data_IF_240303322633
#
_entry.id   IF_240303322633
#
_cell.length_a   1.000
_cell.length_b   1.000
_cell.length_c   1.000
_cell.angle_alpha   90.00
_cell.angle_beta   90.00
_cell.angle_gamma   90.00
#
_symmetry.space_group_name_H-M   'P 1'
#
loop_
_entity.id
_entity.type
_entity.pdbx_description
1 polymer ?
#
# COMPACT_ATOMS: atom_id res chain seq x y z
N UNK A 1 11.54 -18.79 -25.81
CA UNK A 1 12.51 -18.35 -24.82
C UNK A 1 11.60 -17.53 -23.67
N UNK A 2 11.68 -17.77 -22.56
CA UNK A 2 10.96 -16.92 -21.74
C UNK A 2 11.42 -16.01 -21.35
N UNK A 3 10.41 -14.48 -21.64
CA UNK A 3 10.97 -13.20 -21.53
C UNK A 3 12.05 -12.77 -20.33
N UNK A 4 13.06 -12.01 -20.45
CA UNK A 4 14.05 -12.17 -18.93
C UNK A 4 12.91 -11.49 -17.85
N UNK A 5 13.48 -11.72 -16.87
CA UNK A 5 12.24 -11.22 -15.58
C UNK A 5 12.58 -10.06 -15.14
N UNK A 6 11.76 -9.20 -15.34
CA UNK A 6 11.94 -7.51 -15.16
C UNK A 6 11.42 -6.77 -13.54
N UNK A 7 12.20 -6.34 -12.97
CA UNK A 7 11.94 -5.71 -11.51
C UNK A 7 11.00 -4.66 -12.09
N UNK A 8 10.03 -4.88 -10.89
CA UNK A 8 9.05 -3.53 -11.23
C UNK A 8 9.11 -2.72 -10.04
N UNK A 9 8.80 -1.66 -10.12
CA UNK A 9 9.34 -0.11 -9.31
C UNK A 9 7.92 0.53 -9.16
N UNK A 10 7.17 0.56 -8.07
CA UNK A 10 6.13 1.13 -7.62
C UNK A 10 6.61 2.82 -6.60
N UNK A 11 5.92 3.93 -6.28
CA UNK A 11 6.35 4.64 -5.44
C UNK A 11 5.26 5.00 -4.35
N UNK A 12 5.32 4.60 -3.08
CA UNK A 12 4.13 5.53 -2.78
C UNK A 12 4.79 7.11 -2.40
N UNK A 13 3.11 7.82 -2.61
CA UNK A 13 3.84 9.51 -2.85
C UNK A 13 2.53 9.40 -1.71
N UNK A 14 3.32 9.79 -0.53
CA UNK A 14 2.50 10.41 0.73
C UNK A 14 3.40 12.03 1.04
N UNK A 15 2.53 12.81 1.23
CA UNK A 15 2.84 14.87 1.60
C UNK A 15 4.34 14.63 1.87
N UNK A 16 4.49 15.18 2.60
CA UNK A 16 6.35 14.94 2.88
C UNK A 16 7.37 13.75 2.77
N UNK A 17 7.05 12.41 2.72
CA UNK A 17 7.05 11.50 2.76
C UNK A 17 7.14 10.86 3.74
N UNK A 18 7.54 9.21 3.76
CA UNK A 18 7.86 8.08 5.02
C UNK A 18 7.55 8.06 6.10
N UNK A 19 8.82 9.21 6.53
CA UNK A 19 9.29 9.17 7.88
C UNK A 19 8.06 10.28 8.55
N UNK A 20 8.09 10.28 9.78
CA UNK A 20 7.05 10.88 10.33
C UNK A 20 7.44 12.21 10.50
N UNK A 21 8.30 12.76 10.82
CA UNK A 21 9.01 13.76 10.71
C UNK A 21 9.66 14.56 9.77
N UNK A 22 9.25 13.81 8.43
CA UNK A 22 9.87 14.41 7.30
C UNK A 22 9.33 15.86 6.81
N UNK A 23 8.04 16.22 7.25
CA UNK A 23 7.26 17.71 7.34
C UNK A 23 8.27 18.19 7.77
N UNK A 24 9.16 18.66 8.82
CA UNK A 24 10.72 19.30 9.36
C UNK A 24 11.35 19.46 8.39
N UNK A 25 11.45 18.34 7.41
CA UNK A 25 13.03 18.44 6.53
C UNK A 25 12.89 20.08 5.40
N UNK A 26 13.82 20.05 5.37
CA UNK A 26 14.11 21.86 4.62
C UNK A 26 13.56 21.75 3.53
N UNK A 27 13.36 20.82 2.64
CA UNK A 27 12.75 20.59 1.53
C UNK A 27 11.52 20.40 1.47
N UNK A 28 10.53 20.08 2.43
CA UNK A 28 9.33 19.75 2.35
C UNK A 28 8.93 20.47 1.96
N UNK A 29 7.29 19.97 1.26
CA UNK A 29 6.01 21.02 0.72
C UNK A 29 5.27 20.99 2.31
N UNK A 30 5.00 22.33 2.62
CA UNK A 30 4.10 22.44 4.17
C UNK A 30 2.70 21.91 3.84
N UNK A 31 2.51 22.24 2.39
CA UNK A 31 1.03 21.40 2.32
C UNK A 31 0.75 20.75 1.26
N UNK A 32 1.53 19.56 1.30
CA UNK A 32 2.11 18.79 0.55
C UNK A 32 1.21 17.59 0.07
N UNK A 33 0.30 17.62 1.26
CA UNK A 33 -0.69 16.29 1.55
C UNK A 33 -1.45 16.55 1.11
N UNK A 34 -2.24 18.14 0.56
CA UNK A 34 -3.78 18.45 -0.19
C UNK A 34 -3.15 19.19 -1.51
N UNK A 35 -2.04 19.31 -2.05
CA UNK A 35 -1.18 19.67 -2.80
C UNK A 35 -1.36 18.88 -4.53
N UNK A 36 -2.85 19.59 -4.92
CA UNK A 36 -2.71 18.81 -6.35
C UNK A 36 -1.63 18.83 -7.38
N UNK A 37 -1.03 20.02 -7.34
CA UNK A 37 0.27 20.54 -8.51
C UNK A 37 1.64 19.45 -7.70
N UNK A 38 1.71 19.41 -6.70
CA UNK A 38 3.23 18.79 -5.98
C UNK A 38 3.01 17.28 -6.33
N UNK A 39 1.69 16.84 -6.18
CA UNK A 39 1.23 15.18 -6.58
C UNK A 39 1.33 15.10 -8.27
N UNK A 40 0.90 15.94 -8.95
CA UNK A 40 1.26 15.93 -10.08
C UNK A 40 2.56 15.96 -10.77
N UNK A 41 3.63 17.03 -10.09
CA UNK A 41 5.28 16.91 -10.41
C UNK A 41 5.86 15.59 -9.99
N UNK A 42 5.83 15.05 -8.82
CA UNK A 42 6.06 13.72 -8.79
C UNK A 42 5.58 12.74 -9.53
N UNK A 43 4.05 12.67 -9.42
CA UNK A 43 3.21 11.56 -10.17
C UNK A 43 4.13 11.81 -11.69
N UNK A 44 4.52 12.89 -12.53
CA UNK A 44 4.68 12.77 -13.93
C UNK A 44 6.47 12.30 -13.83
N UNK A 45 7.23 12.78 -12.49
CA UNK A 45 8.66 12.50 -12.37
C UNK A 45 9.13 11.26 -12.44
N UNK A 46 7.96 10.33 -11.50
CA UNK A 46 8.02 8.81 -11.70
C UNK A 46 8.16 8.05 -13.31
N UNK A 47 7.25 8.89 -14.11
CA UNK A 47 6.81 8.46 -15.83
C UNK A 47 7.64 8.44 -16.47
N UNK A 48 8.26 9.62 -16.23
CA UNK A 48 9.56 9.96 -16.93
C UNK A 48 11.07 9.17 -16.65
N UNK A 49 10.76 8.77 -15.35
CA UNK A 49 11.73 8.07 -15.11
C UNK A 49 11.35 6.49 -14.72
N UNK A 50 10.10 6.37 -15.52
CA UNK A 50 9.64 4.97 -16.13
C UNK A 50 9.53 4.13 -15.44
N UNK A 51 9.48 4.28 -14.04
CA UNK A 51 8.47 3.66 -13.15
C UNK A 51 6.87 2.36 -13.64
N UNK A 52 7.30 1.75 -12.68
CA UNK A 52 5.61 0.84 -12.92
C UNK A 52 4.29 1.49 -12.82
N UNK A 53 4.40 2.54 -11.42
CA UNK A 53 2.86 2.48 -11.01
C UNK A 53 3.61 3.62 -9.81
N UNK A 54 2.24 4.71 -9.43
CA UNK A 54 2.37 5.23 -8.16
C UNK A 54 1.77 4.76 -7.57
N UNK A 55 1.73 4.95 -5.99
CA UNK A 55 0.67 4.46 -4.62
C UNK A 55 0.08 5.27 -3.48
N UNK A 56 -1.21 5.44 -3.89
CA UNK A 56 -1.80 6.52 -2.66
C UNK A 56 -1.90 5.21 -1.76
N UNK A 57 -1.66 5.45 -0.40
CA UNK A 57 -2.33 5.11 1.12
C UNK A 57 -3.67 5.89 1.65
N UNK A 58 -4.32 5.22 2.00
CA UNK A 58 -5.49 5.29 3.02
C UNK A 58 -5.51 5.17 4.55
N UNK A 59 -5.80 5.31 4.89
CA UNK A 59 -6.57 5.45 6.61
C UNK A 59 -7.90 6.57 7.34
N UNK A 60 -9.27 5.75 7.89
CA UNK A 60 -10.28 6.12 7.58
C UNK A 60 -10.42 6.85 9.01
N UNK A 61 -9.50 7.42 9.94
CA UNK A 61 -9.46 7.15 10.98
C UNK A 61 -8.06 7.97 11.20
N UNK A 62 -8.27 9.36 11.95
CA UNK A 62 -7.16 10.38 12.44
C UNK A 62 -8.02 11.05 13.96
N UNK A 63 -7.19 10.85 15.34
CA UNK A 63 -7.06 11.26 16.59
C UNK A 63 -6.24 12.38 16.54
N UNK A 64 -6.42 13.75 17.57
CA UNK A 64 -5.21 14.55 17.80
C UNK A 64 -3.76 13.91 18.53
N UNK A 65 -3.61 12.65 18.52
CA UNK A 65 -2.50 12.02 18.41
C UNK A 65 -1.49 11.48 17.15
N UNK A 66 -2.59 11.59 15.95
CA UNK A 66 -2.02 11.55 14.82
C UNK A 66 -0.72 11.89 14.73
N UNK A 67 0.13 11.36 13.79
CA UNK A 67 1.75 12.19 13.49
C UNK A 67 1.02 12.95 12.44
N UNK A 68 2.14 14.16 11.88
CA UNK A 68 1.35 14.75 10.80
C UNK A 68 0.83 14.30 9.55
N UNK A 69 1.74 13.53 8.99
CA UNK A 69 2.23 12.94 7.84
C UNK A 69 0.25 12.27 7.37
N UNK A 70 -0.59 11.71 8.26
CA UNK A 70 -1.67 11.15 8.36
C UNK A 70 -3.03 11.75 9.05
N UNK A 71 -2.33 13.14 9.59
CA UNK A 71 -3.99 14.18 9.49
C UNK A 71 -4.33 14.43 8.41
N UNK A 72 -3.85 14.71 7.24
CA UNK A 72 -4.47 15.29 6.32
C UNK A 72 -3.44 14.47 4.99
N UNK A 73 -4.99 14.40 4.09
CA UNK A 73 -4.71 13.63 2.73
C UNK A 73 -5.95 13.79 1.96
N UNK A 74 -5.63 13.80 0.73
CA UNK A 74 -6.68 13.73 -0.25
C UNK A 74 -7.37 11.94 -0.42
N UNK A 75 -8.46 12.11 -0.60
CA UNK A 75 -9.38 10.78 -0.87
C UNK A 75 -8.73 10.06 -2.37
N UNK A 76 -8.18 8.68 -1.76
CA UNK A 76 -7.16 8.48 -3.61
C UNK A 76 -7.44 8.01 -4.30
N UNK A 77 -8.88 7.95 -4.73
CA UNK A 77 -9.53 7.22 -5.77
C UNK A 77 -9.82 8.72 -6.63
N UNK A 78 -10.30 9.98 -6.02
CA UNK A 78 -10.60 11.19 -6.76
C UNK A 78 -9.15 11.85 -7.06
N UNK A 79 -8.02 11.64 -6.02
CA UNK A 79 -6.69 12.35 -6.99
C UNK A 79 -6.27 10.92 -7.89
N UNK A 80 -6.40 9.80 -8.02
CA UNK A 80 -5.88 9.04 -9.11
C UNK A 80 -6.58 9.83 -10.25
N UNK A 81 -8.10 9.86 -9.99
CA UNK A 81 -8.58 10.59 -11.59
C UNK A 81 -8.44 12.06 -11.86
N UNK A 82 -7.97 12.82 -11.35
CA UNK A 82 -7.11 13.88 -11.68
C UNK A 82 -5.67 13.96 -12.24
N UNK A 83 -4.92 12.51 -11.72
CA UNK A 83 -3.42 12.27 -12.41
C UNK A 83 -3.56 11.66 -13.29
N UNK A 84 -4.38 10.90 -13.56
CA UNK A 84 -4.91 10.50 -15.00
C UNK A 84 -4.74 11.20 -16.13
N UNK A 85 -5.25 12.19 -15.88
CA UNK A 85 -5.54 13.28 -16.64
C UNK A 85 -4.44 14.11 -17.32
N UNK A 86 -3.13 13.12 -16.28
CA UNK A 86 -2.08 14.28 -16.66
C UNK A 86 -0.75 13.41 -16.42
N UNK A 87 -0.97 12.02 -17.14
CA UNK A 87 -0.65 10.63 -17.32
C UNK A 87 -0.83 10.66 -17.85
N UNK A 88 0.20 9.20 -18.90
CA UNK A 88 0.31 8.46 -19.75
C UNK A 88 0.41 7.11 -19.91
N UNK A 89 1.24 6.87 -19.09
CA UNK A 89 1.83 5.36 -19.09
C UNK A 89 1.86 5.20 -17.52
N UNK A 90 2.22 5.39 -16.54
CA UNK A 90 2.41 5.21 -15.21
C UNK A 90 0.93 4.43 -14.40
N UNK A 91 0.93 3.49 -13.82
CA UNK A 91 0.09 2.44 -13.22
C UNK A 91 0.04 3.73 -12.37
N UNK A 92 -1.85 3.85 -11.81
CA UNK A 92 -2.57 4.53 -10.56
C UNK A 92 -3.04 4.22 -9.84
N UNK A 93 -1.93 3.06 -8.48
CA UNK A 93 -2.70 2.11 -7.53
C UNK A 93 -3.39 3.30 -5.89
N UNK A 94 -4.36 2.87 -6.06
CA UNK A 94 -5.07 3.82 -4.93
C UNK A 94 -5.87 2.67 -3.49
N UNK A 95 -5.56 2.79 -2.31
CA UNK A 95 -6.17 1.95 -1.15
C UNK A 95 -8.01 2.42 -0.95
N UNK A 96 -8.29 1.12 -1.31
CA UNK A 96 -9.89 1.38 -0.14
C UNK A 96 -10.02 0.20 0.60
N UNK A 97 -11.01 0.28 1.64
CA UNK A 97 -11.34 -0.18 2.23
C UNK A 97 -12.64 -1.30 1.38
N UNK A 98 -12.64 -2.19 2.39
CA UNK A 98 -13.26 -4.01 2.08
C UNK A 98 -13.98 -3.40 2.95
N UNK A 99 -13.99 -3.33 4.84
CA UNK A 99 -14.74 -3.21 5.91
C UNK A 99 -15.61 -2.19 5.89
N UNK A 100 -15.43 -0.96 4.93
CA UNK A 100 -16.14 0.70 5.07
C UNK A 100 -17.04 1.03 4.08
N UNK A 101 -17.09 0.27 2.70
CA UNK A 101 -16.70 0.76 1.39
C UNK A 101 -17.88 -0.79 0.88
N UNK A 102 -18.53 -0.25 -0.24
CA UNK A 102 -19.93 -0.94 -0.76
C UNK A 102 -19.53 -1.43 -2.15
N UNK A 103 -19.41 -3.05 -1.97
CA UNK A 103 -19.02 -3.70 -3.12
C UNK A 103 -19.21 -3.02 -5.02
N UNK A 104 -20.73 -2.92 -4.93
CA UNK A 104 -21.11 -2.30 -6.24
C UNK A 104 -20.57 -0.75 -6.33
N UNK A 105 -20.27 -0.16 -5.11
CA UNK A 105 -19.73 1.28 -5.75
C UNK A 105 -18.51 1.22 -5.94
N UNK A 106 -17.69 0.25 -5.38
CA UNK A 106 -15.92 0.42 -5.86
C UNK A 106 -15.78 0.37 -6.91
N UNK A 107 -16.67 -1.17 -7.47
CA UNK A 107 -16.60 -1.74 -9.08
C UNK A 107 -16.59 -0.52 -10.14
N UNK A 108 -17.80 0.70 -9.55
CA UNK A 108 -18.21 1.55 -10.71
C UNK A 108 -16.73 2.88 -10.33
N UNK A 109 -16.59 2.79 -8.85
CA UNK A 109 -15.56 3.78 -9.10
C UNK A 109 -14.31 3.42 -9.90
N UNK A 110 -13.45 1.94 -9.54
CA UNK A 110 -12.14 1.87 -10.20
C UNK A 110 -13.17 1.26 -11.33
N UNK A 111 -13.70 0.79 -12.43
CA UNK A 111 -13.82 1.63 -13.57
C UNK A 111 -13.89 2.52 -14.26
N UNK A 112 -14.67 3.20 -13.38
CA UNK A 112 -14.42 4.48 -13.88
C UNK A 112 -13.16 5.29 -13.70
N UNK A 113 -12.07 5.15 -13.27
CA UNK A 113 -10.71 5.75 -12.76
C UNK A 113 -10.06 4.85 -14.20
N UNK A 114 -10.26 3.50 -14.32
CA UNK A 114 -9.85 2.52 -15.33
C UNK A 114 -9.91 3.29 -16.91
N UNK A 115 -11.20 3.58 -16.68
CA UNK A 115 -11.53 4.24 -18.36
C UNK A 115 -10.66 5.51 -18.59
N UNK A 116 -10.96 6.33 -17.44
CA UNK A 116 -10.04 7.82 -17.28
C UNK A 116 -8.53 7.55 -17.73
N UNK A 117 -7.70 6.54 -17.22
CA UNK A 117 -6.68 6.45 -17.00
C UNK A 117 -6.29 5.35 -18.41
N UNK A 118 -7.10 5.18 -19.19
CA UNK A 118 -6.99 4.37 -20.03
C UNK A 118 -6.18 2.85 -20.02
N UNK A 119 -6.45 2.19 -19.25
CA UNK A 119 -6.45 0.86 -18.88
C UNK A 119 -5.39 1.12 -17.55
N UNK A 120 -5.61 1.44 -16.59
CA UNK A 120 -3.83 1.75 -15.48
C UNK A 120 -4.31 1.95 -14.19
N UNK A 121 -5.43 1.75 -14.08
CA UNK A 121 -5.89 1.13 -12.55
C UNK A 121 -5.02 0.22 -11.68
N UNK A 122 -5.51 0.23 -10.06
CA UNK A 122 -4.77 -0.13 -9.09
C UNK A 122 -5.74 -0.10 -7.88
N UNK A 123 -5.50 -1.29 -7.43
CA UNK A 123 -6.26 -1.51 -5.84
C UNK A 123 -5.88 -1.96 -5.21
N UNK A 124 -5.58 -1.32 -3.91
CA UNK A 124 -5.07 -1.84 -3.15
C UNK A 124 -5.83 -2.20 -2.25
N UNK A 125 -6.31 -3.41 -1.57
CA UNK A 125 -7.59 -3.95 -1.30
C UNK A 125 -6.91 -4.16 0.42
N UNK A 126 -7.70 -3.04 1.32
CA UNK A 126 -7.45 -3.10 2.81
C UNK A 126 -8.99 -3.71 3.41
N UNK A 127 -8.52 -4.26 4.72
CA UNK A 127 -9.59 -4.82 5.75
C UNK A 127 -9.46 -3.38 6.83
N UNK A 128 -8.68 -2.59 6.94
CA UNK A 128 -8.79 -1.26 7.81
C UNK A 128 -8.40 -1.59 9.33
N UNK A 129 -7.37 -1.66 8.85
CA UNK A 129 -6.54 -2.13 10.42
C UNK A 129 -7.07 -0.89 12.20
N UNK A 130 -7.30 0.48 11.57
CA UNK A 130 -7.37 1.12 12.11
C UNK A 130 -8.71 0.79 13.16
N UNK A 131 -9.06 0.63 14.88
CA UNK A 131 -9.91 0.10 15.55
C UNK A 131 -11.07 2.04 15.06
N UNK A 132 -10.99 3.06 15.52
CA UNK A 132 -11.57 4.01 15.72
C UNK A 132 -12.30 4.64 14.31
N UNK A 133 -11.95 3.61 13.23
CA UNK A 133 -12.55 4.01 11.50
C UNK A 133 -13.98 3.23 11.73
N UNK A 134 -14.46 2.78 12.78
CA UNK A 134 -16.23 1.81 13.16
C UNK A 134 -16.43 3.04 13.17
N UNK A 135 -16.31 4.21 14.21
CA UNK A 135 -17.15 5.12 14.54
C UNK A 135 -17.69 6.35 13.11
N UNK A 136 -16.66 6.42 12.49
CA UNK A 136 -16.79 6.98 10.86
C UNK A 136 -17.85 7.12 10.14
N UNK A 137 -18.07 5.14 10.62
CA UNK A 137 -18.76 4.46 9.40
C UNK A 137 -20.31 3.59 9.88
N UNK A 138 -20.70 4.22 11.47
CA UNK A 138 -22.18 4.17 11.54
C UNK A 138 -21.90 2.93 11.88
N UNK A 139 -20.66 2.06 12.45
CA UNK A 139 -20.66 0.86 13.42
C UNK A 139 -20.46 0.90 14.88
N UNK A 140 -21.04 0.33 15.68
CA UNK A 140 -21.21 -0.06 17.02
C UNK A 140 -19.34 -0.51 17.59
N UNK A 141 -18.70 -0.93 16.72
CA UNK A 141 -17.56 -2.03 16.50
C UNK A 141 -16.77 -1.76 15.90
N UNK A 142 -15.51 -2.01 15.75
CA UNK A 142 -15.09 -2.72 14.33
C UNK A 142 -14.85 -4.09 14.43
N UNK A 143 -15.28 -4.61 13.37
CA UNK A 143 -15.16 -6.12 13.31
C UNK A 143 -13.43 -6.87 13.38
N UNK A 144 -14.13 -7.90 13.87
CA UNK A 144 -12.60 -8.80 14.15
C UNK A 144 -11.45 -9.11 12.84
N UNK A 145 -10.44 -9.08 13.33
CA UNK A 145 -9.89 -9.20 12.27
C UNK A 145 -10.16 -10.62 11.07
N UNK A 146 -10.09 -11.92 11.75
CA UNK A 146 -10.61 -12.47 10.75
C UNK A 146 -11.71 -12.21 9.77
N UNK A 147 -12.81 -12.06 10.67
CA UNK A 147 -14.15 -11.61 10.24
C UNK A 147 -13.94 -10.49 8.86
N UNK A 148 -12.99 -9.55 9.16
CA UNK A 148 -12.89 -8.86 7.86
C UNK A 148 -12.50 -9.17 6.80
N UNK A 149 -11.31 -10.24 6.92
CA UNK A 149 -10.72 -11.49 5.70
C UNK A 149 -11.77 -11.90 5.00
N UNK A 150 -12.63 -12.57 5.80
CA UNK A 150 -13.94 -13.20 5.18
C UNK A 150 -14.86 -12.30 4.28
N UNK A 151 -15.22 -11.42 4.28
CA UNK A 151 -15.39 -9.99 3.95
C UNK A 151 -15.07 -9.65 2.91
N UNK A 152 -13.59 -9.32 2.84
CA UNK A 152 -12.75 -8.99 1.70
C UNK A 152 -12.90 -9.75 0.61
N UNK A 153 -12.81 -11.32 1.38
CA UNK A 153 -12.98 -12.41 0.21
C UNK A 153 -14.22 -12.24 -0.91
N UNK A 154 -15.32 -12.02 0.21
CA UNK A 154 -16.72 -11.95 -1.14
C UNK A 154 -16.79 -10.30 -1.78
N UNK A 155 -16.29 -9.82 -0.50
CA UNK A 155 -16.18 -8.54 -1.90
C UNK A 155 -15.51 -8.25 -3.02
N UNK A 156 -14.32 -9.31 -2.96
CA UNK A 156 -13.50 -8.80 -4.15
C UNK A 156 -13.94 -9.95 -4.88
N UNK A 157 -14.73 -10.81 -4.78
CA UNK A 157 -15.50 -11.94 -5.76
C UNK A 157 -16.26 -11.28 -6.15
N UNK A 158 -17.62 -10.10 -5.50
CA UNK A 158 -18.43 -9.13 -6.18
C UNK A 158 -17.92 -8.31 -6.92
N UNK A 159 -16.83 -8.01 -6.48
CA UNK A 159 -15.59 -6.82 -7.24
C UNK A 159 -15.86 -7.72 -8.94
N UNK A 160 -14.97 -8.36 -8.89
CA UNK A 160 -14.73 -9.19 -10.00
C UNK A 160 -15.74 -9.66 -10.91
N UNK A 161 -16.85 -10.15 -10.13
CA UNK A 161 -17.93 -10.53 -11.16
C UNK A 161 -18.57 -9.24 -11.76
N UNK A 162 -18.38 -8.39 -11.24
CA UNK A 162 -19.75 -7.26 -11.54
C UNK A 162 -18.55 -6.64 -12.66
N UNK A 163 -17.27 -6.23 -12.85
CA UNK A 163 -16.25 -6.21 -13.92
C UNK A 163 -16.38 -7.01 -14.87
N UNK A 164 -16.97 -8.37 -14.76
CA UNK A 164 -17.61 -9.20 -16.39
C UNK A 164 -18.90 -8.91 -16.56
N UNK A 165 -19.53 -8.08 -16.02
CA UNK A 165 -20.83 -7.96 -16.32
C UNK A 165 -20.87 -8.21 -17.62
N UNK A 166 -19.83 -7.26 -18.51
CA UNK A 166 -19.89 -6.96 -20.03
C UNK A 166 -18.89 -7.58 -20.46
N UNK A 167 -19.13 -8.20 -22.11
CA UNK A 167 -18.40 -9.17 -22.76
C UNK A 167 -17.50 -7.40 -23.63
N UNK A 168 -16.58 -7.49 -24.22
CA UNK A 168 -15.84 -7.07 -24.77
C UNK A 168 -16.59 -6.24 -25.87
N UNK A 169 -16.94 -6.49 -26.97
CA UNK A 169 -18.15 -6.78 -27.99
C UNK A 169 -19.27 -5.85 -27.51
N UNK A 170 -19.90 -6.18 -26.71
CA UNK A 170 -21.35 -6.06 -25.91
C UNK A 170 -22.01 -4.72 -26.71
N UNK A 171 -21.03 -4.05 -26.66
CA UNK A 171 -21.84 -2.55 -27.30
C UNK A 171 -21.47 -2.01 -28.57
N UNK A 172 -22.44 -2.54 -29.38
CA UNK A 172 -22.65 -2.69 -31.37
C UNK A 172 -22.51 -1.23 -31.64
N UNK A 173 -23.30 -0.34 -30.98
CA UNK A 173 -23.96 1.03 -31.30
C UNK A 173 -23.74 1.21 -32.45
N UNK A 174 -24.65 0.27 -33.31
CA UNK A 174 -25.11 0.51 -34.71
C UNK A 174 -26.28 1.64 -34.85
N UNK A 175 -25.69 2.70 -35.75
CA UNK A 175 -26.60 3.96 -35.65
C UNK A 175 -27.66 3.32 -37.17
N UNK A 176 -27.56 2.19 -37.66
CA UNK A 176 -28.15 2.38 -38.51
C UNK A 176 -29.77 1.18 -38.55
N UNK A 177 -29.51 0.30 -37.59
CA UNK A 177 -30.36 -0.66 -37.29
C UNK A 177 -30.95 0.17 -36.10
N UNK A 178 -30.25 0.94 -34.96
CA UNK A 178 -30.94 1.29 -33.72
C UNK A 178 -29.97 -0.10 -32.50
N UNK A 179 -29.63 -0.81 -33.27
CA UNK A 179 -28.88 -2.03 -32.00
C UNK A 179 -27.61 -0.87 -31.28
N UNK A 180 -27.97 -1.13 -29.91
CA UNK A 180 -26.72 0.16 -29.36
C UNK A 180 -26.02 -0.99 -28.51
N UNK A 181 -26.96 -2.24 -27.82
CA UNK A 181 -25.96 -3.42 -27.45
C UNK A 181 -26.55 -4.40 -27.64
N UNK A 182 -25.82 -5.66 -27.63
CA UNK A 182 -26.01 -7.21 -27.79
C UNK A 182 -26.33 -7.49 -26.18
N UNK A 183 -27.76 -7.70 -26.57
CA UNK A 183 -28.12 -8.35 -24.84
C UNK A 183 -27.63 -9.36 -24.43
N UNK A 184 -27.09 -10.24 -25.22
CA UNK A 184 -26.53 -11.95 -24.58
C UNK A 184 -25.16 -11.31 -24.34
N UNK A 185 -24.52 -10.48 -24.60
CA UNK A 185 -23.50 -10.59 -23.62
C UNK A 185 -23.41 -10.02 -22.44
N UNK A 186 -24.74 -9.33 -22.06
CA UNK A 186 -24.92 -8.68 -20.55
C UNK A 186 -25.02 -9.65 -19.76
N UNK A 187 -23.84 -10.13 -18.63
CA UNK A 187 -24.14 -10.80 -17.52
C UNK A 187 -24.86 -9.99 -16.43
N UNK A 188 -25.41 -10.99 -15.59
CA UNK A 188 -25.92 -10.12 -14.35
C UNK A 188 -25.48 -11.11 -13.20
N UNK A 189 -24.56 -10.43 -11.56
CA UNK A 189 -24.09 -11.03 -11.02
C UNK A 189 -24.90 -12.02 -10.08
N UNK A 190 -25.88 -11.73 -9.52
CA UNK A 190 -27.08 -12.03 -9.01
C UNK A 190 -26.52 -13.12 -7.59
N UNK A 191 -25.09 -11.78 -7.48
CA UNK A 191 -24.76 -12.73 -5.80
C UNK A 191 -25.76 -12.95 -4.85
N UNK A 192 -25.54 -13.73 -4.04
CA UNK A 192 -26.04 -14.09 -2.51
C UNK A 192 -25.14 -14.68 -1.55
N UNK A 193 -24.49 -13.59 -0.98
CA UNK A 193 -23.37 -14.02 0.07
C UNK A 193 -23.70 -14.33 1.80
N UNK A 194 -23.23 -14.38 2.70
CA UNK A 194 -23.14 -14.28 4.09
C UNK A 194 -23.07 -12.68 3.76
N UNK A 195 -22.44 -12.10 3.54
CA UNK A 195 -22.14 -10.43 3.95
C UNK A 195 -22.62 -9.55 2.73
N UNK A 196 -22.80 -9.69 1.62
CA UNK A 196 -23.43 -9.31 0.53
C UNK A 196 -24.98 -9.92 -0.11
N UNK A 197 -25.22 -8.86 -0.92
CA UNK A 197 -26.61 -9.17 -1.64
C UNK A 197 -26.52 -8.18 -2.50
N UNK A 198 -25.88 -8.78 -4.23
CA UNK A 198 -25.59 -7.72 -5.23
C UNK A 198 -26.12 -8.26 -6.54
N UNK A 199 -26.97 -7.65 -7.19
CA UNK A 199 -27.86 -7.90 -8.57
C UNK A 199 -27.06 -7.97 -9.48
N UNK A 200 -26.16 -6.66 -9.25
CA UNK A 200 -25.82 -6.18 -10.82
C UNK A 200 -26.56 -6.08 -12.18
N UNK A 201 -25.87 -5.96 -13.37
CA UNK A 201 -24.71 -5.49 -13.54
C UNK A 201 -24.11 -4.71 -13.40
N UNK A 202 -23.06 -4.06 -13.41
CA UNK A 202 -22.43 -3.11 -13.25
C UNK A 202 -22.73 -2.14 -14.51
N UNK A 203 -23.56 -0.63 -13.96
CA UNK A 203 -23.45 0.29 -15.15
C UNK A 203 -22.78 1.00 -15.91
N UNK A 204 -21.61 0.12 -15.98
CA UNK A 204 -20.50 0.93 -17.40
C UNK A 204 -19.52 0.15 -18.09
N UNK A 205 -19.59 0.12 -19.26
CA UNK A 205 -18.39 -0.92 -19.80
C UNK A 205 -17.74 -1.61 -19.62
N UNK A 206 -17.02 -2.63 -19.59
CA UNK A 206 -15.67 -3.34 -19.57
C UNK A 206 -14.53 -2.35 -20.30
N UNK A 207 -13.45 -1.96 -19.08
CA UNK A 207 -12.54 -1.56 -19.85
C UNK A 207 -11.38 -2.12 -20.59
N UNK A 208 -10.50 -1.28 -20.87
CA UNK A 208 -9.50 -1.80 -21.59
C UNK A 208 -8.24 -2.93 -21.21
N UNK A 209 -8.07 -2.95 -19.94
CA UNK A 209 -7.34 -3.68 -18.83
C UNK A 209 -8.31 -5.13 -17.74
N UNK A 210 -9.86 -4.62 -18.23
CA UNK A 210 -10.89 -5.40 -17.78
C UNK A 210 -10.97 -5.00 -16.19
N UNK A 211 -10.13 -5.20 -15.53
CA UNK A 211 -10.14 -5.15 -14.27
C UNK A 211 -8.84 -4.47 -13.44
N UNK A 212 -8.83 -3.59 -12.67
CA UNK A 212 -7.97 -3.01 -12.12
C UNK A 212 -6.64 -3.81 -11.64
N UNK A 213 -5.50 -3.67 -11.53
CA UNK A 213 -4.88 -4.39 -11.10
C UNK A 213 -4.86 -4.60 -9.29
N UNK A 214 -5.12 -5.33 -9.03
CA UNK A 214 -5.00 -6.22 -7.70
C UNK A 214 -4.25 -6.20 -6.77
N UNK A 215 -3.78 -5.43 -5.73
CA UNK A 215 -2.90 -5.19 -4.92
C UNK A 215 -3.15 -5.17 -3.19
N UNK A 216 -1.97 -6.16 -2.60
CA UNK A 216 -2.82 -6.20 -1.22
C UNK A 216 -1.19 -6.55 -0.23
N UNK A 217 -1.49 -5.86 0.71
CA UNK A 217 -0.50 -5.74 1.93
C UNK A 217 -0.32 -6.65 3.30
N UNK A 218 -0.89 -7.68 3.21
CA UNK A 218 -1.07 -8.20 4.47
C UNK A 218 -0.59 -9.24 4.75
N UNK A 219 0.30 -9.18 5.74
CA UNK A 219 2.02 -9.85 6.40
C UNK A 219 0.99 -10.96 7.33
N UNK A 220 0.17 -10.80 8.33
CA UNK A 220 -0.32 -11.67 8.70
C UNK A 220 -0.81 -13.29 8.09
N UNK A 221 -0.91 -14.56 8.79
CA UNK A 221 -1.70 -15.65 8.23
C UNK A 221 -2.67 -15.55 7.75
N UNK A 222 -4.09 -14.85 7.98
CA UNK A 222 -5.07 -14.79 7.13
C UNK A 222 -4.54 -13.93 5.76
N UNK A 223 -4.06 -12.31 6.10
CA UNK A 223 -3.34 -11.89 4.84
C UNK A 223 -2.64 -12.45 3.80
N UNK A 224 -1.31 -13.02 4.50
CA UNK A 224 -1.09 -14.03 2.87
C UNK A 224 -2.21 -15.08 2.69
N UNK A 225 -2.71 -15.90 3.36
CA UNK A 225 -3.77 -16.37 2.78
C UNK A 225 -4.48 -15.93 1.76
N UNK A 226 -5.19 -14.80 2.32
CA UNK A 226 -5.94 -13.79 1.54
C UNK A 226 -5.11 -13.74 -0.22
N UNK A 227 -3.97 -12.67 0.48
CA UNK A 227 -3.39 -12.13 -0.87
C UNK A 227 -2.78 -13.30 -2.06
N UNK A 228 -2.31 -14.53 -1.46
CA UNK A 228 -2.25 -15.51 -2.53
C UNK A 228 -3.18 -16.12 -3.05
N UNK A 229 -4.66 -15.87 -3.15
CA UNK A 229 -5.83 -16.03 -3.62
C UNK A 229 -6.14 -14.94 -5.05
N UNK A 230 -6.25 -13.56 -4.27
CA UNK A 230 -6.67 -12.59 -5.05
C UNK A 230 -5.60 -11.73 -5.89
N UNK A 231 -4.68 -11.44 -5.00
CA UNK A 231 -3.83 -9.68 -5.71
C UNK A 231 -2.81 -10.21 -6.63
N UNK A 232 -2.47 -9.49 -7.71
CA UNK A 232 -1.62 -9.61 -8.60
C UNK A 232 -0.19 -9.04 -8.25
N UNK A 233 -0.34 -8.35 -7.13
CA UNK A 233 1.00 -7.33 -6.29
C UNK A 233 0.23 -7.61 -5.01
N UNK A 234 2.14 -7.82 -4.00
CA UNK A 234 1.68 -7.92 -2.65
C UNK A 234 2.85 -6.98 -1.88
N UNK A 235 2.43 -5.88 -1.21
CA UNK A 235 3.17 -5.04 -0.68
C UNK A 235 3.65 -5.61 0.62
N UNK A 236 5.05 -5.29 0.83
CA UNK A 236 5.45 -6.20 2.59
C UNK A 236 6.43 -5.52 3.04
N UNK A 237 6.82 -5.48 4.27
CA UNK A 237 7.32 -4.76 5.01
C UNK A 237 8.70 -5.71 5.45
N UNK A 238 9.31 -5.99 5.11
CA UNK A 238 10.74 -6.90 5.60
C UNK A 238 11.89 -5.98 5.71
N UNK A 239 12.43 -6.34 7.23
CA UNK A 239 13.28 -5.95 7.80
C UNK A 239 15.04 -6.67 7.07
N UNK A 240 14.73 -7.97 6.29
CA UNK A 240 16.02 -8.33 6.21
C UNK A 240 15.37 -9.18 4.89
N UNK A 241 16.48 -9.13 3.64
CA UNK A 241 16.72 -10.17 2.58
C UNK A 241 16.31 -11.50 3.35
N UNK A 242 16.92 -11.87 4.21
CA UNK A 242 16.58 -13.52 4.80
C UNK A 242 15.42 -13.42 4.77
N UNK A 243 14.11 -12.76 5.61
CA UNK A 243 13.02 -12.31 5.96
C UNK A 243 12.39 -12.28 4.38
N UNK A 244 12.55 -11.59 3.57
CA UNK A 244 12.28 -11.35 2.73
C UNK A 244 12.22 -13.00 1.75
N UNK A 245 13.13 -13.45 1.69
CA UNK A 245 13.15 -14.51 0.89
C UNK A 245 11.95 -15.82 1.82
N UNK A 246 12.23 -15.87 2.88
CA UNK A 246 10.85 -16.36 3.60
C UNK A 246 9.85 -16.34 3.17
N UNK A 247 9.40 -14.95 3.07
CA UNK A 247 7.68 -14.12 3.25
C UNK A 247 7.63 -14.58 1.19
N UNK A 248 8.56 -14.75 0.82
CA UNK A 248 8.44 -14.87 -0.76
C UNK A 248 7.98 -16.07 -1.34
N UNK A 249 8.88 -16.94 -0.50
CA UNK A 249 8.51 -18.54 -0.68
C UNK A 249 7.51 -19.44 -0.40
N UNK A 250 7.18 -18.86 1.21
CA UNK A 250 5.64 -18.61 1.40
C UNK A 250 4.39 -18.38 0.89
N UNK A 251 4.41 -17.20 0.37
CA UNK A 251 3.53 -16.35 -0.61
C UNK A 251 3.43 -17.16 -1.83
N UNK A 252 4.44 -17.75 -2.73
CA UNK A 252 4.64 -17.97 -4.09
C UNK A 252 4.30 -19.50 -3.77
N UNK A 253 4.16 -20.47 -2.99
CA UNK A 253 3.46 -21.58 -2.41
C UNK A 253 2.36 -21.67 -2.19
N UNK A 254 1.71 -20.36 -1.08
CA UNK A 254 0.24 -20.53 -1.24
C UNK A 254 -0.41 -20.43 -2.52
N UNK A 255 0.55 -18.92 -3.39
CA UNK A 255 -0.54 -18.95 -4.70
C UNK A 255 -0.36 -20.29 -5.98
N UNK A 256 0.24 -21.19 -5.67
CA UNK A 256 0.51 -22.61 -6.26
C UNK A 256 -0.69 -23.19 -5.73
N UNK A 257 -0.70 -23.38 -4.29
CA UNK A 257 -1.70 -24.38 -3.64
C UNK A 257 -3.03 -24.04 -3.83
N UNK A 258 -3.29 -22.52 -4.30
CA UNK A 258 -4.71 -21.64 -4.50
C UNK A 258 -4.76 -22.13 -6.08
N UNK A 259 -4.09 -22.54 -6.76
CA UNK A 259 -4.14 -23.07 -8.26
C UNK A 259 -4.09 -21.54 -9.19
N UNK A 260 -3.25 -21.21 -8.53
CA UNK A 260 -2.69 -19.59 -9.49
C UNK A 260 -1.19 -19.93 -9.44
N UNK A 261 -0.62 -19.32 -11.19
CA UNK A 261 0.75 -19.42 -11.36
C UNK A 261 1.42 -18.47 -10.51
N UNK A 262 2.73 -18.72 -9.87
CA UNK A 262 3.12 -17.97 -9.09
C UNK A 262 3.74 -16.82 -9.40
N UNK A 263 4.17 -17.02 -10.84
CA UNK A 263 5.00 -15.61 -11.46
C UNK A 263 4.22 -14.55 -11.58
N UNK A 264 2.46 -15.10 -11.66
CA UNK A 264 1.63 -13.72 -12.01
C UNK A 264 1.70 -12.54 -10.80
N UNK A 265 1.66 -13.67 -9.35
CA UNK A 265 1.78 -12.97 -8.05
C UNK A 265 3.28 -12.15 -7.59
N UNK A 266 3.25 -10.89 -8.12
CA UNK A 266 4.31 -9.73 -7.63
C UNK A 266 4.84 -9.56 -6.04
N UNK A 267 5.90 -9.84 -4.95
CA UNK A 267 6.28 -9.48 -4.54
C UNK A 267 7.25 -8.25 -4.44
N UNK A 268 6.59 -7.33 -3.96
CA UNK A 268 7.21 -5.53 -3.88
C UNK A 268 7.48 -5.29 -2.25
N UNK A 269 8.39 -5.63 -1.45
CA UNK A 269 8.93 -5.06 -0.29
C UNK A 269 9.08 -3.64 -0.68
N UNK A 270 8.81 -2.84 0.81
CA UNK A 270 9.01 -1.76 0.99
C UNK A 270 10.66 -1.31 0.68
N UNK A 271 10.92 -0.67 0.04
CA UNK A 271 12.38 0.04 -0.25
C UNK A 271 12.52 1.40 0.13
N UNK A 272 13.20 1.93 1.36
CA UNK A 272 13.55 3.35 1.67
C UNK A 272 14.87 3.69 0.99
N UNK A 273 14.78 3.98 0.14
CA UNK A 273 16.55 4.43 -0.11
C UNK A 273 17.17 6.02 0.18
N UNK A 274 17.90 6.12 0.54
CA UNK A 274 18.53 7.05 1.00
C UNK A 274 20.27 7.38 0.31
N UNK A 275 20.20 7.95 -0.89
CA UNK A 275 21.17 7.78 -1.84
C UNK A 275 22.41 9.38 -1.78
N UNK A 276 23.11 9.16 -1.64
CA UNK A 276 24.59 10.38 -1.68
C UNK A 276 25.49 9.88 -2.68
N UNK A 277 26.01 10.53 -3.18
CA UNK A 277 27.33 10.48 -3.98
C UNK A 277 28.25 9.65 -3.39
N UNK A 278 28.63 9.66 -2.21
CA UNK A 278 29.74 8.98 -1.31
C UNK A 278 28.74 8.08 -0.60
N UNK A 279 29.36 6.85 0.61
CA UNK A 279 28.91 6.39 1.96
C UNK A 279 28.56 7.69 2.93
N UNK A 280 29.82 8.47 3.08
CA UNK A 280 29.50 9.75 4.10
C UNK A 280 28.24 10.70 3.96
N UNK A 281 28.26 10.08 2.48
CA UNK A 281 27.06 11.60 2.52
C UNK A 281 25.82 10.56 2.50
N UNK A 282 25.37 9.50 2.47
CA UNK A 282 24.09 8.91 2.29
C UNK A 282 24.06 8.37 3.78
N UNK A 283 25.16 8.45 4.43
CA UNK A 283 25.13 8.59 6.05
C UNK A 283 24.58 9.88 6.98
N UNK A 284 25.12 10.44 6.41
CA UNK A 284 25.18 11.66 6.59
C UNK A 284 23.42 12.69 6.77
N UNK A 285 22.68 12.34 5.76
CA UNK A 285 21.58 12.54 4.75
C UNK A 285 20.48 11.28 5.70
N UNK A 286 20.74 9.97 5.73
CA UNK A 286 20.50 9.32 6.64
C UNK A 286 19.92 10.33 8.57
N UNK A 287 21.54 10.73 9.00
CA UNK A 287 21.46 11.05 10.29
C UNK A 287 20.41 12.68 10.75
N UNK A 288 20.53 12.97 9.09
CA UNK A 288 19.67 14.56 9.06
C UNK A 288 18.27 13.93 9.74
N UNK A 289 17.38 12.82 8.57
CA UNK A 289 16.29 12.77 9.16
C UNK A 289 16.02 11.82 10.63
N UNK A 290 17.34 11.06 10.87
CA UNK A 290 16.67 10.66 12.31
C UNK A 290 16.50 11.67 13.53
N UNK A 291 17.54 12.61 12.85
CA UNK A 291 17.64 13.77 14.25
C UNK A 291 16.33 14.84 14.16
N UNK A 292 15.38 14.88 12.83
CA UNK A 292 14.37 15.23 13.36
C UNK A 292 13.35 14.92 13.90
N UNK A 293 13.33 13.80 14.15
CA UNK A 293 12.11 12.67 15.53
C UNK A 293 12.08 13.48 16.44
N UNK A 294 11.05 14.06 17.15
CA UNK A 294 11.06 14.39 18.93
C UNK A 294 10.66 12.92 19.45
N UNK A 295 10.92 13.13 20.52
CA UNK A 295 10.77 11.59 21.46
C UNK A 295 8.99 11.28 21.53
N UNK A 296 8.62 12.71 21.92
CA UNK A 296 6.76 12.26 22.33
C UNK A 296 6.18 12.05 20.80
N UNK A 297 6.63 12.78 19.59
CA UNK A 297 6.17 12.15 18.22
C UNK A 297 6.70 10.76 18.23
N UNK A 298 7.63 10.53 18.49
CA UNK A 298 8.18 8.92 18.23
C UNK A 298 7.12 7.60 19.15
N UNK A 299 7.35 8.16 20.25
CA UNK A 299 5.82 7.39 21.60
C UNK A 299 4.79 7.50 20.69
N UNK A 300 4.08 8.64 20.28
CA UNK A 300 2.56 8.66 19.92
C UNK A 300 2.54 7.61 18.32
N UNK A 301 3.63 7.80 17.43
CA UNK A 301 3.91 6.47 16.13
C UNK A 301 3.93 5.29 17.22
N UNK A 302 4.36 4.73 17.92
CA UNK A 302 4.78 3.59 18.26
C UNK A 302 3.50 2.77 19.29
N UNK A 303 2.35 4.26 19.73
CA UNK A 303 1.58 3.64 20.37
C UNK A 303 0.62 3.97 18.98
N UNK A 304 0.22 4.02 18.03
CA UNK A 304 -0.52 3.60 16.98
C UNK A 304 -0.56 2.35 16.89
N UNK A 305 0.51 2.01 16.67
CA UNK A 305 0.58 0.11 16.34
C UNK A 305 0.19 -0.54 17.60
N UNK A 306 0.00 0.05 18.42
CA UNK A 306 -0.64 -0.60 19.94
C UNK A 306 -1.99 -0.06 20.49
N UNK A 307 -3.07 0.27 19.40
CA UNK A 307 -4.07 1.02 19.78
C UNK A 307 -4.44 2.05 20.37
N UNK A 308 -3.95 2.84 19.74
CA UNK A 308 -2.93 4.58 19.95
C UNK A 308 -3.12 4.56 21.79
N UNK A 309 -1.86 3.63 22.34
CA UNK A 309 -1.35 3.54 23.61
C UNK A 309 -0.67 4.57 23.70
N UNK A 310 -0.85 4.75 24.95
CA UNK A 310 -0.19 6.07 26.17
C UNK A 310 0.93 5.56 26.81
N UNK A 311 2.27 5.76 26.25
CA UNK A 311 3.82 5.60 26.31
C UNK A 311 3.89 6.74 27.24
N UNK A 312 3.56 7.95 27.67
CA UNK A 312 4.39 8.77 28.11
C UNK A 312 4.38 8.31 29.83
N UNK A 313 3.54 7.67 30.08
CA UNK A 313 3.62 7.17 31.44
C UNK A 313 5.05 6.20 31.97
N UNK A 314 5.95 5.46 31.41
CA UNK A 314 6.84 4.77 31.24
C UNK A 314 8.13 5.34 31.30
N UNK A 315 8.82 4.66 32.03
CA UNK A 315 10.10 5.27 32.31
C UNK A 315 11.04 4.68 30.17
N UNK A 316 11.23 5.85 29.82
CA UNK A 316 11.85 5.92 28.48
C UNK A 316 13.25 5.40 28.25
N UNK A 317 14.16 5.42 29.72
CA UNK A 317 15.05 4.81 29.83
C UNK A 317 15.13 3.21 30.29
N UNK A 318 14.15 3.08 30.78
CA UNK A 318 13.64 1.48 31.45
C UNK A 318 13.78 0.26 29.74
N UNK A 319 13.78 -0.85 29.99
CA UNK A 319 13.50 -1.52 29.03
C UNK A 319 11.63 -1.66 28.72
N UNK A 320 11.76 -2.01 27.34
CA UNK A 320 10.28 -2.01 26.30
C UNK A 320 9.52 -2.70 27.66
N UNK A 321 8.54 -2.42 27.69
CA UNK A 321 7.35 -3.05 28.46
C UNK A 321 6.58 -4.05 28.38
N UNK A 322 6.02 -5.13 28.52
CA UNK A 322 5.47 -6.08 28.44
C UNK A 322 4.24 -5.93 28.40
N UNK A 323 3.79 -6.21 26.62
CA UNK A 323 2.62 -5.87 26.68
C UNK A 323 1.38 -7.18 26.08
N UNK A 324 2.15 -8.31 26.40
CA UNK A 324 1.32 -9.41 26.03
C UNK A 324 0.67 -9.32 24.62
N UNK A 325 -0.87 -9.51 24.81
CA UNK A 325 -1.49 -9.72 23.37
C UNK A 325 -2.10 -8.06 22.76
N UNK A 326 -1.39 -7.05 23.89
CA UNK A 326 -2.33 -5.94 23.37
C UNK A 326 -1.58 -5.30 21.66
N UNK A 327 -2.86 -4.92 21.13
CA UNK A 327 -2.66 -4.57 19.38
C UNK A 327 -2.65 -4.92 18.93
N UNK A 328 -2.68 -6.70 19.04
CA UNK A 328 -2.86 -7.65 18.02
C UNK A 328 -3.92 -7.46 17.07
N UNK A 329 -5.00 -7.24 17.13
CA UNK A 329 -6.60 -7.12 16.76
C UNK A 329 -6.02 -6.34 15.43
N UNK A 330 -5.39 -4.86 15.79
CA UNK A 330 -4.85 -3.50 14.02
C UNK A 330 -3.40 -4.81 13.90
N UNK A 331 -2.68 -4.33 14.14
CA UNK A 331 -1.46 -4.66 13.42
C UNK A 331 -0.56 -5.80 13.85
N UNK A 332 -1.38 -6.99 14.03
CA UNK A 332 -0.43 -8.49 14.43
C UNK A 332 1.15 -8.92 14.17
N UNK A 333 1.19 -8.78 13.04
CA UNK A 333 2.26 -9.16 12.44
C UNK A 333 3.46 -7.88 13.11
N UNK A 334 3.20 -6.90 12.87
CA UNK A 334 4.03 -5.49 13.83
C UNK A 334 4.22 -5.45 14.73
N UNK A 335 3.30 -5.53 15.76
CA UNK A 335 3.40 -5.42 16.89
C UNK A 335 4.24 -6.58 17.57
N UNK A 336 4.09 -8.20 17.07
CA UNK A 336 4.80 -8.87 17.20
C UNK A 336 6.29 -9.06 17.29
N UNK A 337 6.57 -8.36 16.10
CA UNK A 337 7.95 -7.72 15.75
C UNK A 337 8.24 -7.02 16.50
N UNK A 338 8.01 -6.05 16.94
CA UNK A 338 8.04 -4.89 17.71
C UNK A 338 8.43 -5.74 19.18
N UNK A 339 7.73 -6.09 19.65
CA UNK A 339 7.65 -6.84 20.81
C UNK A 339 9.04 -7.87 20.66
N UNK A 340 9.73 -8.53 19.71
CA UNK A 340 10.85 -9.58 19.53
C UNK A 340 11.35 -9.02 19.88
N UNK A 341 11.85 -7.97 18.89
CA UNK A 341 12.60 -6.93 18.76
C UNK A 341 13.60 -6.27 19.72
N UNK A 342 12.40 -5.86 20.47
CA UNK A 342 12.84 -4.72 21.66
C UNK A 342 13.31 -6.12 22.74
N UNK A 343 12.81 -7.36 22.91
CA UNK A 343 13.46 -8.49 24.02
C UNK A 343 14.65 -9.03 23.34
N UNK A 344 14.78 -9.11 22.03
CA UNK A 344 15.99 -9.65 21.64
C UNK A 344 17.14 -8.92 21.48
N UNK A 345 17.18 -7.68 21.34
CA UNK A 345 18.42 -6.48 21.52
C UNK A 345 18.30 -5.81 23.00
N UNK A 346 17.35 -6.11 23.58
CA UNK A 346 16.94 -5.52 25.34
C UNK A 346 17.12 -3.85 24.74
N UNK A 347 16.18 -3.75 24.02
CA UNK A 347 16.09 -1.98 23.95
C UNK A 347 15.14 -1.30 24.80
N UNK A 348 15.39 -0.14 25.58
CA UNK A 348 14.70 0.96 26.13
C UNK A 348 13.84 1.35 25.15
N UNK A 349 12.52 2.12 26.20
CA UNK A 349 11.49 2.35 25.10
C UNK A 349 11.87 3.16 24.28
N UNK A 350 12.77 4.32 25.11
CA UNK A 350 13.27 5.51 23.65
C UNK A 350 13.95 4.68 22.78
N UNK A 351 14.83 3.93 22.65
CA UNK A 351 15.57 3.24 21.66
C UNK A 351 14.48 2.70 20.66
N UNK A 352 13.41 1.89 21.68
CA UNK A 352 12.54 1.29 20.32
C UNK A 352 11.56 2.21 19.63
N UNK A 353 11.26 3.39 20.35
CA UNK A 353 10.28 4.57 20.10
C UNK A 353 11.14 4.95 18.80
N UNK A 354 12.29 5.56 18.91
CA UNK A 354 13.26 6.25 17.92
C UNK A 354 13.40 5.35 16.59
N UNK A 355 13.69 3.83 16.93
CA UNK A 355 14.30 2.79 15.90
C UNK A 355 13.20 2.46 14.78
N UNK A 356 11.58 2.62 15.62
CA UNK A 356 10.47 2.24 14.65
C UNK A 356 10.08 3.63 13.91
N UNK A 357 10.25 4.07 14.07
CA UNK A 357 10.41 5.87 13.14
C UNK A 357 10.97 5.92 12.17
N UNK A 358 12.51 5.49 12.11
CA UNK A 358 13.57 5.60 11.23
C UNK A 358 14.54 4.52 11.44
N UNK A 359 13.60 3.45 11.04
CA UNK A 359 15.03 2.03 10.32
C UNK A 359 15.84 2.29 9.47
N UNK A 360 16.55 1.83 9.67
CA UNK A 360 18.26 1.46 9.28
C UNK A 360 17.77 -0.04 7.80
N UNK A 361 17.97 0.47 6.87
CA UNK A 361 18.14 -0.50 5.73
C UNK A 361 19.56 -0.68 5.14
N UNK A 362 19.29 -1.85 3.96
CA UNK A 362 20.46 -1.78 3.39
C UNK A 362 20.30 -1.20 1.91
N UNK A 363 19.71 -0.02 1.80
CA UNK A 363 19.53 0.71 1.11
C UNK A 363 19.62 2.06 1.07
N UNK A 364 20.73 2.03 1.81
CA UNK A 364 21.38 3.52 2.27
C UNK A 364 23.34 3.35 1.70
N UNK A 365 23.12 4.56 0.73
CA UNK A 365 24.78 4.24 0.09
C UNK A 365 24.33 5.04 -1.39
N UNK A 366 25.72 4.62 -1.96
CA UNK A 366 25.69 5.61 -3.22
C UNK A 366 24.65 4.58 -4.53
N UNK A 367 24.51 5.44 -5.64
CA UNK A 367 23.56 4.83 -6.00
C UNK A 367 23.96 3.38 -6.99
N UNK A 368 25.47 3.37 -6.87
CA UNK A 368 25.73 1.75 -7.41
C UNK A 368 25.32 0.75 -6.23
N UNK A 369 25.63 1.13 -4.99
CA UNK A 369 25.08 0.22 -3.74
C UNK A 369 23.95 0.22 -3.72
N UNK A 370 23.28 1.01 -3.85
CA UNK A 370 21.57 0.83 -3.24
C UNK A 370 20.96 -0.29 -4.66
N UNK A 371 21.31 0.01 -5.57
CA UNK A 371 20.92 -0.27 -7.36
C UNK A 371 21.67 -2.27 -6.79
N UNK A 372 22.90 -2.29 -6.50
CA UNK A 372 23.47 -3.45 -6.31
C UNK A 372 22.63 -4.20 -5.39
N UNK A 373 22.38 -4.02 -3.79
CA UNK A 373 21.32 -4.06 -2.99
C UNK A 373 19.94 -4.76 -3.57
N UNK A 374 19.55 -3.83 -4.34
CA UNK A 374 18.05 -4.09 -4.73
C UNK A 374 17.95 -5.00 -6.08
N UNK A 375 19.07 -4.79 -6.63
CA UNK A 375 19.50 -6.51 -7.80
C UNK A 375 19.33 -7.53 -6.91
N UNK A 376 20.76 -7.56 -5.41
CA UNK A 376 20.63 -8.84 -4.75
C UNK A 376 19.45 -9.36 -4.26
N UNK A 377 18.32 -8.94 -4.08
CA UNK A 377 17.05 -8.74 -3.58
C UNK A 377 16.11 -9.66 -4.70
N UNK A 378 16.17 -9.16 -5.74
CA UNK A 378 15.59 -9.67 -7.30
C UNK A 378 16.30 -11.01 -7.29
N UNK A 379 17.93 -11.40 -7.54
CA UNK A 379 18.15 -12.38 -7.47
C UNK A 379 17.96 -13.66 -7.28
N UNK A 380 18.00 -13.25 -5.43
CA UNK A 380 18.01 -14.17 -5.03
C UNK A 380 16.43 -14.58 -3.98
N UNK A 381 15.61 -13.91 -5.01
CA UNK A 381 14.72 -14.54 -4.77
C UNK A 381 13.90 -13.61 -3.25
N UNK A 382 13.69 -12.69 -3.17
CA UNK A 382 13.50 -12.04 -2.31
C UNK A 382 12.47 -11.08 -2.35
N UNK A 383 12.45 -10.35 -3.88
CA UNK A 383 11.73 -9.91 -4.60
C UNK A 383 11.82 -9.59 -6.02
N UNK A 384 10.02 -9.18 -6.93
CA UNK A 384 9.98 -9.14 -7.96
C UNK A 384 9.96 -8.26 -8.28
N UNK A 385 10.42 -6.92 -7.47
CA UNK A 385 10.63 -5.49 -7.47
C UNK A 385 10.07 -4.71 -6.20
N UNK A 386 10.18 -3.45 -6.48
CA UNK A 386 10.04 -2.60 -5.27
C UNK A 386 9.44 -1.63 -4.47
N UNK A 387 8.29 -1.71 -3.86
CA UNK A 387 7.67 -0.29 -3.72
C UNK A 387 8.48 0.67 -2.61
N UNK A 388 8.98 1.67 -3.78
CA UNK A 388 9.61 2.84 -2.85
C UNK A 388 9.27 3.64 -1.82
N UNK A 389 9.70 3.89 -0.42
CA UNK A 389 9.08 4.70 0.51
C UNK A 389 10.23 5.67 0.83
N UNK A 390 10.50 6.73 0.07
CA UNK A 390 10.77 7.90 0.53
C UNK A 390 10.94 8.46 1.89
N UNK A 391 12.03 8.49 2.45
CA UNK A 391 12.00 9.07 4.05
C UNK A 391 11.41 10.59 4.02
N UNK A 392 11.79 11.28 2.54
CA UNK A 392 11.72 12.35 2.54
C UNK A 392 11.21 12.84 1.10
N UNK A 393 9.93 13.83 0.96
CA UNK A 393 9.59 13.95 -0.52
C UNK A 393 9.37 15.84 -0.38
N UNK A 394 10.34 16.14 -1.24
CA UNK A 394 10.47 15.40 -3.02
C UNK A 394 11.84 15.08 -3.17
N UNK A 395 12.87 15.37 -1.92
CA UNK A 395 14.04 15.10 -2.04
C UNK A 395 14.42 14.10 -2.34
N UNK A 396 14.28 13.31 -1.39
CA UNK A 396 14.82 11.92 -1.26
C UNK A 396 14.35 10.80 -2.62
N UNK A 397 13.25 11.30 -3.18
CA UNK A 397 12.64 10.82 -4.43
C UNK A 397 13.57 11.46 -5.51
N UNK A 398 14.03 12.80 -5.61
CA UNK A 398 14.71 13.11 -7.00
C UNK A 398 16.15 12.35 -6.72
N UNK A 399 16.98 12.53 -5.30
CA UNK A 399 18.21 11.63 -5.53
C UNK A 399 17.91 10.23 -5.56
N UNK A 400 16.60 9.60 -5.61
CA UNK A 400 16.56 8.04 -6.14
C UNK A 400 16.77 8.08 -7.99
N UNK A 401 15.95 8.93 -8.17
CA UNK A 401 15.70 8.93 -9.61
C UNK A 401 16.61 9.52 -10.61
N UNK A 402 17.35 10.37 -9.92
CA UNK A 402 18.33 11.52 -11.13
C UNK A 402 19.27 10.55 -11.03
#
# INVERSE_FOLDING_TARGET
MTEPRMMRLGVFLSGSGGNMASWRHPSAVPDGAVNLKYFQGLTRKAEDAKLDFVFFGDGLYISEKSHPNFLVRFEPLTLLAALAMDTTNIGLAATLSTTYSDPYTVARQFSSVDHLSNGRAGWNIVTSPLEGSAANYNKPEHPQHDLRYRMAGEFVEITKGLWDSWEDDAFVRDKESGVFIDPEKLHRLDHKGEFFNVQGPLNISRSKQGSPVLIQAGSSEAGRGFASKVADAIFTGQATRADATAFYKDVKQRATSAGRNPSEVLILPGCGPIVGDTPEEAEAKYQEIANLVVIDDALNYLGRYFNDMDFSPYDLDAPFPELGDFGRNGWESTTDKIKQLAKDENLSLREMALRSTTPRNEFIGTPAQVANSMQAWFENGAADGFMLNNSVLPQGFNDFVD
#
